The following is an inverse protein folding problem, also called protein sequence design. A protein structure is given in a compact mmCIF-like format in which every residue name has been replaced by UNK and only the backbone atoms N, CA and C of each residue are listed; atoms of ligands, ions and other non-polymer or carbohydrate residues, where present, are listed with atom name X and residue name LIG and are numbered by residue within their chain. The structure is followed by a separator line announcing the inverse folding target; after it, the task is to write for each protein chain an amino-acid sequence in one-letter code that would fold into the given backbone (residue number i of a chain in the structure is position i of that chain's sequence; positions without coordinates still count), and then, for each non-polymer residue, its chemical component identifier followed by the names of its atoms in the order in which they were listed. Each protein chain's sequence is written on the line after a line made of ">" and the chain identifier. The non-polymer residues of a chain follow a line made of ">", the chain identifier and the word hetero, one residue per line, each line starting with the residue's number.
data_IF_366641076698
#
_entry.id   IF_366641076698
#
_cell.length_a   1.000
_cell.length_b   1.000
_cell.length_c   1.000
_cell.angle_alpha   90.00
_cell.angle_beta   90.00
_cell.angle_gamma   90.00
#
_symmetry.space_group_name_H-M   'P 1'
#
loop_
_entity.id
_entity.type
_entity.pdbx_description
1 polymer ?
#
# COMPACT_ATOMS: atom_id res chain seq x y z
N UNK A 1 -7.65 5.04 -10.82
CA UNK A 1 -8.53 6.45 -10.86
C UNK A 1 -10.24 5.21 -10.37
N UNK A 2 -10.06 3.64 -11.46
CA UNK A 2 -10.82 2.98 -11.17
C UNK A 2 -10.92 2.17 -10.15
N UNK A 3 -10.01 1.97 -9.06
CA UNK A 3 -10.08 1.36 -7.74
C UNK A 3 -10.66 2.07 -6.81
N UNK A 4 -10.66 3.61 -6.95
CA UNK A 4 -11.25 4.61 -5.76
C UNK A 4 -12.96 4.49 -6.35
N UNK A 5 -13.14 4.47 -7.56
CA UNK A 5 -14.46 4.73 -7.75
C UNK A 5 -15.30 3.35 -7.46
N UNK A 6 -14.39 1.98 -7.59
CA UNK A 6 -15.12 0.59 -7.26
C UNK A 6 -15.38 0.67 -5.74
N UNK A 7 -14.31 1.53 -5.23
CA UNK A 7 -14.49 1.32 -3.22
C UNK A 7 -15.36 1.80 -3.36
N UNK A 8 -15.77 3.38 -3.80
CA UNK A 8 -16.87 4.18 -3.40
C UNK A 8 -18.09 3.71 -3.31
N UNK A 9 -18.21 3.00 -4.93
CA UNK A 9 -19.56 2.65 -5.11
C UNK A 9 -20.01 0.83 -4.30
N UNK A 10 -18.94 0.51 -3.76
CA UNK A 10 -19.62 -1.04 -3.53
C UNK A 10 -19.52 -1.04 -1.77
N UNK A 11 -18.76 0.13 -1.57
CA UNK A 11 -18.72 0.45 0.04
C UNK A 11 -19.94 1.33 0.73
N UNK A 12 -20.80 1.10 1.28
CA UNK A 12 -21.88 2.08 1.92
C UNK A 12 -21.20 3.48 2.67
N UNK A 13 -21.70 4.54 1.78
CA UNK A 13 -20.80 5.81 2.43
C UNK A 13 -21.13 6.42 3.72
N UNK A 14 -21.55 5.21 4.88
CA UNK A 14 -22.43 5.61 5.56
C UNK A 14 -21.48 5.23 7.15
N UNK A 15 -21.90 5.95 8.15
CA UNK A 15 -21.56 5.35 9.69
C UNK A 15 -21.68 4.05 9.57
N UNK A 16 -21.03 3.33 10.47
CA UNK A 16 -21.71 1.62 10.70
C UNK A 16 -22.71 1.77 11.11
N UNK A 17 -23.19 2.65 12.18
CA UNK A 17 -24.67 2.60 12.67
C UNK A 17 -25.52 2.67 12.10
N UNK A 18 -25.55 3.23 10.48
CA UNK A 18 -26.57 3.41 9.64
C UNK A 18 -26.82 2.62 8.37
N UNK A 19 -25.69 1.63 8.40
CA UNK A 19 -25.46 0.23 7.05
C UNK A 19 -26.96 -0.58 7.54
N UNK A 20 -27.60 -1.17 6.72
CA UNK A 20 -28.35 -1.80 6.04
C UNK A 20 -28.34 -3.70 6.55
N UNK A 21 -29.28 -4.29 7.25
CA UNK A 21 -29.12 -5.71 7.23
C UNK A 21 -28.60 -6.50 5.58
N UNK A 22 -27.14 -6.79 5.59
CA UNK A 22 -26.43 -7.70 5.02
C UNK A 22 -25.31 -6.20 4.19
N UNK A 23 -25.59 -5.43 4.14
CA UNK A 23 -24.12 -4.38 3.79
C UNK A 23 -23.38 -4.95 4.55
N UNK A 24 -21.94 -4.16 3.22
CA UNK A 24 -20.64 -4.68 3.68
C UNK A 24 -19.87 -3.92 3.59
N UNK A 25 -19.00 -3.37 4.32
CA UNK A 25 -17.82 -2.88 3.09
C UNK A 25 -16.53 -3.36 2.47
N UNK A 26 -16.39 -3.26 1.25
CA UNK A 26 -15.22 -3.67 0.72
C UNK A 26 -14.13 -2.97 0.35
N UNK A 27 -13.19 -3.68 0.27
CA UNK A 27 -11.58 -3.36 0.06
C UNK A 27 -11.25 -3.33 -1.52
N UNK A 28 -10.73 -1.90 -1.90
CA UNK A 28 -10.41 -2.25 -3.44
C UNK A 28 -9.13 -2.29 -3.73
N UNK A 29 -8.19 -2.72 -4.66
CA UNK A 29 -7.19 -2.42 -4.73
C UNK A 29 -6.77 -3.27 -6.42
N UNK A 30 -5.23 -2.96 -6.58
CA UNK A 30 -4.80 -3.13 -7.63
C UNK A 30 -3.14 -4.09 -6.75
N UNK A 31 -3.04 -5.15 -7.48
CA UNK A 31 -1.54 -6.26 -7.93
C UNK A 31 -0.49 -5.06 -8.45
N UNK A 32 0.30 -4.99 -7.64
CA UNK A 32 1.42 -4.29 -8.44
C UNK A 32 1.84 -5.66 -9.22
N UNK A 33 2.57 -5.18 -10.81
CA UNK A 33 2.74 -6.33 -11.54
C UNK A 33 3.69 -7.51 -11.04
N UNK A 34 4.73 -7.23 -9.81
CA UNK A 34 5.27 -8.63 -9.12
C UNK A 34 4.62 -9.33 -8.04
N UNK A 35 3.27 -9.11 -7.75
CA UNK A 35 1.86 -9.70 -7.26
C UNK A 35 1.09 -10.26 -8.25
N UNK A 36 0.96 -10.30 -9.98
CA UNK A 36 0.23 -11.03 -10.49
C UNK A 36 0.62 -12.02 -10.93
N UNK A 37 -0.55 -12.80 -10.82
CA UNK A 37 -0.20 -14.68 -11.45
C UNK A 37 -0.05 -14.52 -12.80
N UNK A 38 -0.01 -13.27 -14.13
CA UNK A 38 0.28 -13.63 -15.55
C UNK A 38 1.58 -11.91 -15.01
N UNK A 39 2.09 -12.55 -15.64
CA UNK A 39 3.47 -11.48 -16.44
C UNK A 39 3.06 -10.13 -16.72
N UNK A 40 3.17 -9.16 -16.34
CA UNK A 40 3.34 -7.99 -16.78
C UNK A 40 1.88 -7.26 -16.70
N UNK A 41 1.02 -8.09 -16.04
CA UNK A 41 0.02 -8.04 -15.85
C UNK A 41 -0.34 -6.93 -14.37
N UNK A 42 -1.48 -6.45 -14.07
CA UNK A 42 -1.79 -5.69 -12.98
C UNK A 42 -3.13 -5.95 -13.09
N UNK A 43 -3.95 -6.53 -11.75
CA UNK A 43 -5.80 -6.77 -12.12
C UNK A 43 -6.09 -6.15 -10.86
N UNK A 44 -7.23 -5.15 -10.94
CA UNK A 44 -8.11 -5.04 -9.79
C UNK A 44 -8.56 -6.09 -8.78
N UNK A 45 -8.19 -5.72 -7.73
CA UNK A 45 -9.00 -6.95 -7.16
C UNK A 45 -9.99 -6.43 -5.84
N UNK A 46 -10.61 -7.20 -5.16
CA UNK A 46 -12.50 -6.26 -4.21
C UNK A 46 -12.36 -7.84 -3.16
N UNK A 47 -12.31 -7.32 -2.19
CA UNK A 47 -12.56 -8.27 -0.86
C UNK A 47 -13.61 -7.51 -0.01
N UNK A 48 -13.98 -8.32 0.75
CA UNK A 48 -14.70 -7.65 1.87
C UNK A 48 -13.92 -7.30 3.15
N UNK A 49 -14.03 -6.25 3.57
CA UNK A 49 -13.21 -5.65 4.80
C UNK A 49 -13.16 -4.35 4.91
N UNK A 50 -12.59 -3.45 5.80
CA UNK A 50 -12.36 -2.13 5.91
C UNK A 50 -11.17 -1.67 6.62
N UNK A 51 -10.95 -0.74 6.57
CA UNK A 51 -9.24 -0.16 7.14
C UNK A 51 -8.95 -0.62 8.81
N UNK A 52 -10.27 -0.65 9.46
CA UNK A 52 -9.89 -1.13 11.22
C UNK A 52 -9.54 -2.46 10.93
N UNK A 53 -9.93 -3.99 10.04
CA UNK A 53 -9.97 -4.58 9.45
C UNK A 53 -8.57 -5.53 9.91
N UNK A 54 -7.44 -4.07 9.59
CA UNK A 54 -5.79 -4.20 9.16
C UNK A 54 -5.00 -3.62 9.59
N UNK A 55 -4.33 -4.40 11.06
CA UNK A 55 -3.77 -3.88 12.06
C UNK A 55 -2.35 -2.97 11.44
N UNK A 56 -2.09 -3.26 10.89
CA UNK A 56 -0.75 -2.79 9.96
C UNK A 56 -1.14 -1.63 8.98
N UNK A 57 -2.40 -1.55 8.66
CA UNK A 57 -3.03 -0.41 7.98
C UNK A 57 -3.23 1.12 8.58
N UNK A 58 -3.34 0.58 9.98
CA UNK A 58 -4.06 1.33 11.42
C UNK A 58 -2.50 2.20 11.59
N UNK A 59 -1.68 1.93 11.27
CA UNK A 59 -0.21 2.12 11.78
C UNK A 59 -0.27 4.29 11.93
N UNK A 60 0.06 4.52 12.43
CA UNK A 60 0.39 6.08 12.14
C UNK A 60 1.97 6.21 12.46
N UNK A 61 1.93 7.46 11.96
CA UNK A 61 3.68 8.13 12.64
C UNK A 61 3.54 9.85 13.20
N UNK A 62 3.12 10.35 11.74
CA UNK A 62 2.78 12.23 11.62
C UNK A 62 1.70 12.57 11.25
N UNK A 63 0.62 12.42 11.38
CA UNK A 63 -0.61 12.64 10.46
C UNK A 63 -0.26 13.86 10.56
N UNK A 64 -0.67 14.30 9.39
CA UNK A 64 -0.93 15.73 8.73
C UNK A 64 -2.65 15.98 8.01
N UNK A 65 -3.05 17.41 8.45
CA UNK A 65 -4.47 17.72 7.56
C UNK A 65 -3.21 19.02 6.67
N UNK A 66 -4.03 18.61 5.33
CA UNK A 66 -3.44 19.38 4.25
C UNK A 66 -4.56 20.39 4.18
N UNK A 67 -4.11 21.72 3.68
CA UNK A 67 -5.04 22.78 3.37
C UNK A 67 -5.34 22.62 2.18
N UNK A 68 -4.40 22.02 1.16
CA UNK A 68 -4.30 22.06 -0.05
C UNK A 68 -5.65 21.01 -0.78
N UNK A 69 -5.78 20.62 0.21
CA UNK A 69 -7.06 19.27 0.31
C UNK A 69 -8.18 19.65 0.85
N UNK A 70 -8.16 20.81 1.77
CA UNK A 70 -9.50 20.95 2.80
C UNK A 70 -10.66 21.02 2.20
N UNK A 71 -11.10 21.83 0.62
CA UNK A 71 -12.29 21.63 0.34
C UNK A 71 -12.15 20.52 -1.15
N UNK A 72 -11.50 19.66 -0.64
CA UNK A 72 -11.51 18.09 -1.02
C UNK A 72 -12.47 17.26 -0.40
N UNK A 73 -11.54 16.96 1.22
CA UNK A 73 -12.36 16.21 2.26
C UNK A 73 -12.20 15.84 3.54
N UNK A 74 -11.03 17.73 3.80
CA UNK A 74 -10.54 17.57 5.10
C UNK A 74 -9.45 16.18 5.18
N UNK A 75 -8.89 16.22 4.16
CA UNK A 75 -8.02 15.08 4.00
C UNK A 75 -6.75 14.76 5.52
N UNK A 76 -6.53 13.98 5.75
CA UNK A 76 -5.75 13.12 6.60
C UNK A 76 -4.67 12.96 5.60
N UNK A 77 -3.65 13.07 5.63
CA UNK A 77 -2.22 12.87 5.05
C UNK A 77 -1.33 12.10 5.86
N UNK A 78 -0.52 10.98 5.72
CA UNK A 78 0.77 10.32 6.99
C UNK A 78 1.70 9.28 6.02
N UNK A 79 2.71 9.50 6.08
CA UNK A 79 3.98 8.78 5.51
C UNK A 79 3.74 7.95 6.91
N UNK A 80 3.83 6.70 6.61
CA UNK A 80 3.86 5.65 7.72
C UNK A 80 5.20 4.34 7.38
N UNK A 81 6.54 4.55 8.51
CA UNK A 81 7.24 3.14 8.37
C UNK A 81 6.73 1.89 8.96
N UNK A 82 6.68 1.13 7.85
CA UNK A 82 5.76 0.11 8.25
C UNK A 82 7.35 -0.97 8.58
N UNK A 83 8.68 -1.07 7.17
CA UNK A 83 9.68 -1.99 8.09
C UNK A 83 10.15 -1.51 9.07
N UNK A 84 11.57 -2.23 9.24
CA UNK A 84 12.91 -2.00 10.29
C UNK A 84 13.37 -0.74 8.99
N UNK A 85 13.78 -1.24 7.67
CA UNK A 85 13.98 0.06 6.98
C UNK A 85 13.36 1.62 6.82
N UNK A 86 14.16 2.63 6.93
CA UNK A 86 13.55 3.99 6.76
C UNK A 86 13.12 4.32 5.40
N UNK A 87 12.55 3.33 3.79
CA UNK A 87 12.30 3.10 2.62
C UNK A 87 10.98 2.10 2.67
N UNK A 88 11.18 1.85 3.77
CA UNK A 88 10.03 0.25 3.93
C UNK A 88 8.59 1.39 4.57
N UNK A 89 7.33 2.08 3.45
CA UNK A 89 7.27 3.07 3.62
C UNK A 89 5.59 2.62 3.16
N UNK A 90 4.53 3.49 3.63
CA UNK A 90 3.72 3.64 3.18
C UNK A 90 2.81 5.11 3.12
N UNK A 91 2.06 5.46 2.13
CA UNK A 91 1.52 7.05 2.09
C UNK A 91 -0.04 6.57 2.40
N UNK A 92 -0.67 6.66 3.76
CA UNK A 92 -2.06 6.27 3.97
C UNK A 92 -2.24 7.90 3.94
N UNK A 93 -3.70 7.69 3.01
CA UNK A 93 -4.55 8.93 3.03
C UNK A 93 -6.22 8.42 3.44
N UNK A 94 -6.54 9.39 4.48
CA UNK A 94 -7.91 9.68 4.97
C UNK A 94 -8.46 10.56 4.70
N UNK A 95 -9.14 10.46 3.78
CA UNK A 95 -10.39 11.05 2.98
C UNK A 95 -12.55 10.93 3.04
N UNK A 96 -12.88 12.01 2.70
CA UNK A 96 -14.55 11.78 2.83
C UNK A 96 -14.76 10.92 1.39
N UNK A 97 -13.82 11.71 0.49
CA UNK A 97 -14.34 11.30 -1.17
C UNK A 97 -12.38 10.85 -1.81
N UNK A 98 -12.52 9.58 -1.87
CA UNK A 98 -11.33 9.48 -2.46
C UNK A 98 -11.11 9.29 -3.90
N UNK A 99 -12.44 9.65 -4.54
CA UNK A 99 -12.31 9.96 -6.12
C UNK A 99 -12.30 11.44 -6.00
N UNK A 100 -12.08 12.53 -5.45
CA UNK A 100 -12.21 14.04 -5.62
C UNK A 100 -10.85 14.42 -6.16
N UNK A 101 -10.56 15.28 -7.17
CA UNK A 101 -10.15 15.82 -8.37
C UNK A 101 -8.20 15.72 -8.06
N UNK A 102 -7.99 16.67 -6.89
CA UNK A 102 -6.86 16.48 -6.08
C UNK A 102 -6.33 15.85 -4.79
N UNK A 103 -7.25 14.79 -5.02
CA UNK A 103 -6.49 13.52 -4.76
C UNK A 103 -6.42 12.37 -5.32
N UNK A 104 -6.54 12.43 -6.66
CA UNK A 104 -6.04 11.88 -7.78
C UNK A 104 -4.49 12.86 -8.24
N UNK A 105 -4.92 13.92 -8.49
CA UNK A 105 -3.85 14.45 -8.89
C UNK A 105 -2.92 14.65 -7.80
N UNK A 106 -2.77 14.56 -6.80
CA UNK A 106 -1.27 14.16 -5.97
C UNK A 106 -1.05 12.77 -6.07
N UNK A 107 -1.81 11.51 -5.85
CA UNK A 107 -1.19 10.01 -6.27
C UNK A 107 -0.63 10.01 -7.53
N UNK A 108 -1.22 10.84 -8.45
CA UNK A 108 -0.22 10.35 -10.13
C UNK A 108 0.85 11.26 -10.16
N UNK A 109 1.02 12.58 -9.44
CA UNK A 109 1.56 13.19 -9.52
C UNK A 109 3.36 12.62 -8.63
N UNK A 110 2.55 12.26 -7.40
CA UNK A 110 3.83 11.29 -6.57
C UNK A 110 3.90 10.25 -7.14
N UNK A 111 3.27 9.51 -7.89
CA UNK A 111 3.84 8.33 -8.63
C UNK A 111 4.81 8.74 -9.40
N UNK A 112 4.29 9.75 -10.62
CA UNK A 112 5.56 10.43 -11.30
C UNK A 112 6.57 11.08 -10.93
N UNK A 113 6.59 11.81 -9.73
CA UNK A 113 7.91 11.85 -9.62
C UNK A 113 8.59 10.73 -8.71
N UNK A 114 7.88 9.92 -8.31
CA UNK A 114 9.14 8.39 -7.36
C UNK A 114 9.68 7.46 -8.72
N UNK A 115 8.91 8.08 -10.04
CA UNK A 115 9.65 7.62 -11.06
C UNK A 115 10.87 8.09 -11.60
N UNK A 116 10.46 9.52 -12.01
CA UNK A 116 11.42 9.98 -12.28
C UNK A 116 12.64 10.72 -11.36
N UNK A 117 12.40 10.69 -9.99
CA UNK A 117 13.40 10.69 -8.84
C UNK A 117 14.67 9.70 -8.82
N UNK A 118 13.94 8.47 -8.50
CA UNK A 118 14.56 7.03 -8.28
C UNK A 118 14.47 6.52 -9.51
N UNK A 119 14.30 6.54 -10.24
CA UNK A 119 14.96 5.52 -11.41
C UNK A 119 14.91 6.53 -12.79
N UNK A 120 15.01 7.06 -12.87
CA UNK A 120 15.33 8.22 -14.09
C UNK A 120 14.41 8.68 -15.21
N UNK A 121 13.32 7.81 -14.72
CA UNK A 121 12.23 7.77 -15.73
C UNK A 121 11.69 6.41 -16.51
N UNK A 122 12.62 5.63 -15.78
CA UNK A 122 12.66 4.28 -16.03
C UNK A 122 12.24 2.87 -15.27
N UNK A 123 11.00 2.68 -15.77
CA UNK A 123 9.52 1.90 -15.33
C UNK A 123 10.02 0.67 -14.61
N UNK A 124 11.22 0.06 -14.78
CA UNK A 124 11.50 -1.17 -14.91
C UNK A 124 11.72 -1.86 -13.25
N UNK A 125 12.44 -0.78 -12.42
CA UNK A 125 12.70 -1.16 -11.23
C UNK A 125 11.55 -0.88 -9.94
N UNK A 126 10.60 0.22 -10.32
CA UNK A 126 9.65 0.52 -9.26
C UNK A 126 8.28 -0.09 -9.70
N UNK A 127 7.35 -0.63 -9.22
CA UNK A 127 6.28 -0.60 -8.91
C UNK A 127 5.22 0.18 -7.90
N UNK A 128 3.94 -0.33 -7.34
CA UNK A 128 3.28 0.18 -6.61
C UNK A 128 2.15 -0.74 -6.19
N UNK A 129 1.86 -0.21 -4.85
CA UNK A 129 0.55 -1.53 -4.26
C UNK A 129 -0.03 -0.17 -3.86
N UNK A 130 -1.79 -0.02 -4.53
CA UNK A 130 -2.72 1.21 -4.69
C UNK A 130 -3.98 0.01 -3.90
N UNK A 131 -4.19 0.71 -2.55
CA UNK A 131 -5.50 0.17 -2.31
C UNK A 131 -6.49 1.14 -1.66
N UNK A 132 -7.65 0.97 -1.59
CA UNK A 132 -8.98 2.13 -1.38
C UNK A 132 -10.03 1.20 -0.73
N UNK A 133 -10.20 2.02 0.75
CA UNK A 133 -11.13 1.22 1.33
C UNK A 133 -11.95 1.67 2.49
N UNK A 134 -12.93 1.53 2.74
CA UNK A 134 -13.77 2.89 3.78
C UNK A 134 -12.59 2.42 5.15
N UNK A 135 -12.87 3.73 6.48
CA UNK A 135 -12.54 3.48 7.70
C UNK A 135 -12.80 2.09 8.42
N UNK A 136 -14.35 1.78 8.71
CA UNK A 136 -14.80 1.33 8.90
C UNK A 136 -16.50 1.91 10.05
N UNK A 137 -16.29 3.35 10.09
CA UNK A 137 -17.23 4.01 11.10
C UNK A 137 -17.42 5.33 10.73
N UNK A 138 -16.66 5.93 9.97
CA UNK A 138 -16.77 7.51 9.76
C UNK A 138 -17.47 8.32 8.86
N UNK A 139 -17.84 7.03 7.78
CA UNK A 139 -18.23 7.58 6.31
C UNK A 139 -16.89 7.52 5.30
N UNK A 140 -15.67 7.70 6.08
CA UNK A 140 -14.59 8.34 4.91
C UNK A 140 -13.86 7.19 4.62
N UNK A 141 -12.69 7.28 3.61
CA UNK A 141 -12.02 6.38 2.84
C UNK A 141 -10.62 6.36 3.39
N UNK A 142 -9.61 5.19 3.54
CA UNK A 142 -8.14 5.07 3.33
C UNK A 142 -7.98 4.90 2.02
N UNK A 143 -7.07 5.67 1.37
CA UNK A 143 -6.36 5.13 0.58
C UNK A 143 -4.82 4.60 1.20
N UNK A 144 -4.06 3.23 0.61
CA UNK A 144 -2.76 2.84 0.87
C UNK A 144 -1.62 2.85 -0.13
N UNK A 145 -0.68 3.67 -0.37
CA UNK A 145 -0.40 3.56 -1.31
C UNK A 145 0.96 3.56 -1.00
N UNK A 146 1.88 2.39 -1.61
CA UNK A 146 3.18 1.73 -1.19
C UNK A 146 4.04 1.16 -2.55
N UNK A 147 5.12 2.25 -2.57
CA UNK A 147 5.95 2.96 -3.76
C UNK A 147 6.71 1.22 -3.26
N UNK A 148 7.29 0.25 -4.28
CA UNK A 148 8.32 -0.34 -3.95
C UNK A 148 8.57 -1.02 -5.19
N UNK A 149 9.94 -1.75 -4.66
CA UNK A 149 11.03 -1.98 -5.66
C UNK A 149 10.54 -3.29 -6.70
N UNK A 150 10.48 -3.19 -8.20
CA UNK A 150 9.75 -4.44 -8.97
C UNK A 150 11.05 -5.25 -8.75
N UNK A 151 10.46 -6.58 -7.74
CA UNK A 151 11.53 -7.39 -7.96
C UNK A 151 11.65 -8.47 -8.89
N UNK A 152 12.93 -9.11 -9.12
CA UNK A 152 13.37 -9.76 -9.97
C UNK A 152 13.11 -11.40 -9.79
N UNK A 153 12.33 -11.87 -10.25
CA UNK A 153 11.94 -13.78 -10.21
C UNK A 153 13.23 -14.23 -10.64
N UNK A 154 13.73 -15.06 -10.13
CA UNK A 154 14.67 -16.17 -10.59
C UNK A 154 13.86 -17.65 -11.33
N UNK A 155 13.78 -18.01 -12.08
CA UNK A 155 13.37 -19.25 -12.95
C UNK A 155 14.16 -20.75 -11.96
N UNK A 156 15.38 -20.70 -11.78
CA UNK A 156 16.05 -21.50 -11.83
C UNK A 156 16.76 -22.05 -10.09
N UNK A 157 16.66 -20.75 -9.48
CA UNK A 157 16.49 -21.08 -7.53
C UNK A 157 15.24 -20.92 -7.28
N UNK A 158 14.21 -20.26 -7.94
CA UNK A 158 12.74 -20.31 -7.43
C UNK A 158 12.73 -19.10 -6.00
N UNK A 159 13.71 -18.25 -6.36
CA UNK A 159 14.00 -16.88 -5.68
C UNK A 159 13.66 -15.64 -6.16
N UNK A 160 12.98 -15.03 -5.41
CA UNK A 160 13.13 -13.51 -5.58
C UNK A 160 14.21 -12.25 -5.08
N UNK A 161 14.91 -11.54 -6.12
CA UNK A 161 16.25 -10.26 -5.81
C UNK A 161 15.22 -9.07 -5.92
N UNK A 162 15.77 -8.19 -4.60
CA UNK A 162 15.53 -7.05 -4.89
C UNK A 162 16.48 -6.31 -5.38
N UNK A 163 16.39 -5.99 -7.18
CA UNK A 163 17.74 -5.52 -8.17
C UNK A 163 17.90 -4.16 -7.18
N UNK A 164 17.46 -3.16 -6.73
CA UNK A 164 18.15 -2.17 -5.63
C UNK A 164 18.68 -2.30 -4.87
N UNK A 165 18.60 -3.02 -4.43
CA UNK A 165 19.51 -3.26 -3.13
C UNK A 165 20.49 -4.62 -2.29
N UNK A 166 20.10 -5.33 -4.06
CA UNK A 166 20.34 -6.79 -3.98
C UNK A 166 20.48 -8.39 -2.96
N UNK A 167 19.39 -7.64 -2.16
CA UNK A 167 19.51 -8.67 -0.75
C UNK A 167 17.99 -9.76 -2.44
N UNK A 168 18.22 -10.91 -1.31
CA UNK A 168 17.52 -12.26 -2.17
C UNK A 168 16.92 -13.06 -1.38
N UNK A 169 15.84 -13.49 -1.18
CA UNK A 169 14.28 -13.69 -0.43
C UNK A 169 15.62 -15.17 0.41
N UNK A 170 16.18 -15.77 -0.09
CA UNK A 170 16.81 -16.55 0.89
C UNK A 170 17.67 -16.52 2.14
N UNK A 171 18.04 -14.65 2.30
CA UNK A 171 18.74 -14.44 3.20
C UNK A 171 17.80 -13.96 4.45
N UNK A 172 16.92 -13.71 4.05
CA UNK A 172 15.78 -13.48 4.78
C UNK A 172 15.19 -14.38 5.03
N UNK A 173 15.51 -15.39 5.92
CA UNK A 173 15.02 -16.76 6.95
C UNK A 173 13.73 -17.24 7.32
N UNK A 174 13.17 -15.94 7.19
CA UNK A 174 11.74 -15.59 8.28
C UNK A 174 10.60 -15.12 6.99
N UNK A 175 11.22 -14.60 5.75
CA UNK A 175 9.66 -14.32 5.09
C UNK A 175 8.77 -15.46 4.34
N UNK A 176 7.76 -16.12 4.87
CA UNK A 176 6.68 -16.70 4.61
C UNK A 176 6.68 -16.14 3.03
N UNK A 177 6.00 -14.83 2.77
CA UNK A 177 5.73 -14.32 1.76
C UNK A 177 6.93 -13.14 1.34
N UNK A 178 7.71 -12.89 0.30
CA UNK A 178 8.58 -11.93 0.11
C UNK A 178 8.06 -10.72 -1.14
N UNK A 179 6.84 -11.25 -1.01
CA UNK A 179 6.10 -10.13 -2.35
C UNK A 179 5.03 -8.86 -1.36
N UNK A 180 5.33 -7.78 -1.62
CA UNK A 180 3.93 -6.70 -1.23
C UNK A 180 3.09 -6.90 -2.61
N UNK A 181 1.71 -7.67 -2.51
CA UNK A 181 0.87 -7.09 -2.98
C UNK A 181 -0.35 -7.36 -2.43
N UNK A 182 -1.38 -7.45 -3.07
CA UNK A 182 -3.00 -6.78 -2.80
C UNK A 182 -3.21 -7.97 -1.23
N UNK A 183 -2.82 -9.09 -1.22
CA UNK A 183 -3.28 -9.74 0.24
C UNK A 183 -2.24 -8.59 1.61
N UNK A 184 -0.89 -8.91 0.61
CA UNK A 184 0.26 -9.46 1.54
C UNK A 184 0.18 -7.58 2.38
N UNK A 185 -0.18 -6.56 1.29
CA UNK A 185 0.33 -5.02 1.79
C UNK A 185 -0.66 -5.07 3.15
N UNK A 186 -1.92 -5.93 3.41
CA UNK A 186 -3.08 -5.58 4.56
C UNK A 186 -2.49 -6.88 5.08
N UNK A 187 -1.40 -7.81 5.69
CA UNK A 187 -1.08 -8.69 5.90
C UNK A 187 -1.76 -10.10 5.95
N UNK A 188 -2.60 -10.61 4.64
CA UNK A 188 -2.69 -11.48 4.03
C UNK A 188 -2.12 -12.40 3.37
N UNK A 189 -1.91 -13.64 4.24
CA UNK A 189 -0.87 -14.14 3.18
C UNK A 189 -1.81 -15.34 2.50
N UNK A 190 -1.07 -15.69 1.50
CA UNK A 190 -1.31 -17.18 0.49
C UNK A 190 -0.40 -18.00 1.25
N UNK A 191 -0.30 -19.10 2.28
CA UNK A 191 0.43 -19.75 2.28
C UNK A 191 0.29 -21.07 1.76
N UNK A 192 0.87 -21.46 1.01
CA UNK A 192 0.76 -23.41 0.97
C UNK A 192 0.61 -23.97 1.88
N UNK A 193 0.27 -24.93 2.33
CA UNK A 193 -0.93 -25.30 2.95
C UNK A 193 0.38 -26.41 3.62
N UNK A 194 1.74 -26.32 3.88
CA UNK A 194 2.59 -26.61 4.36
C UNK A 194 2.65 -26.00 5.69
N UNK A 195 2.42 -27.17 7.02
CA UNK A 195 2.30 -27.09 8.72
C UNK A 195 3.29 -25.73 8.87
N UNK A 196 4.38 -25.87 8.05
CA UNK A 196 5.49 -25.18 8.98
C UNK A 196 5.07 -23.68 8.33
N UNK A 197 5.49 -23.35 7.00
CA UNK A 197 4.89 -21.90 6.87
C UNK A 197 3.59 -21.40 7.66
N UNK A 198 2.51 -21.97 7.94
CA UNK A 198 1.08 -22.01 7.65
C UNK A 198 1.63 -21.69 9.64
N UNK A 199 2.07 -22.57 10.41
CA UNK A 199 2.68 -21.89 11.49
C UNK A 199 3.44 -20.85 11.89
N UNK A 200 4.43 -20.89 10.87
CA UNK A 200 5.37 -19.20 11.23
C UNK A 200 4.31 -18.15 10.56
N UNK A 201 3.37 -18.59 9.72
CA UNK A 201 2.39 -17.15 9.75
C UNK A 201 1.74 -16.52 10.57
N UNK A 202 1.24 -17.55 11.41
CA UNK A 202 0.07 -17.50 12.60
C UNK A 202 1.01 -17.00 13.83
N UNK A 203 2.32 -17.42 14.07
CA UNK A 203 3.04 -16.90 15.08
C UNK A 203 3.86 -15.53 14.88
N UNK A 204 4.65 -15.04 13.53
CA UNK A 204 4.97 -14.29 13.15
C UNK A 204 4.40 -13.40 12.37
N UNK A 205 2.85 -13.56 12.30
CA UNK A 205 2.10 -12.43 11.24
C UNK A 205 2.61 -10.99 10.87
N UNK A 206 2.47 -10.30 11.89
CA UNK A 206 3.10 -8.98 11.94
C UNK A 206 4.59 -8.82 11.32
N UNK A 207 5.57 -9.59 12.09
CA UNK A 207 6.80 -9.90 11.92
C UNK A 207 7.39 -9.74 10.03
N UNK A 208 6.29 -11.20 9.95
CA UNK A 208 6.26 -11.36 8.18
C UNK A 208 5.72 -10.22 7.70
N UNK A 209 4.75 -9.62 7.46
CA UNK A 209 4.58 -8.12 7.21
C UNK A 209 5.68 -7.06 6.99
N UNK A 210 6.11 -7.15 8.13
CA UNK A 210 7.69 -6.13 8.02
C UNK A 210 8.71 -6.79 7.13
N UNK A 211 8.61 -8.07 7.39
CA UNK A 211 10.00 -8.46 6.63
C UNK A 211 9.23 -8.38 5.00
N UNK A 212 8.27 -8.88 4.25
CA UNK A 212 7.92 -8.12 3.25
C UNK A 212 7.53 -6.85 2.87
N UNK A 213 7.56 -5.74 3.02
CA UNK A 213 7.75 -4.23 2.89
C UNK A 213 9.16 -3.88 3.17
N UNK A 214 10.11 -4.51 4.05
CA UNK A 214 11.79 -4.36 4.67
C UNK A 214 12.39 -4.98 2.93
N UNK A 215 11.79 -6.24 2.08
CA UNK A 215 12.42 -7.03 1.30
C UNK A 215 11.95 -5.87 -0.11
N UNK A 216 11.03 -5.48 -0.38
CA UNK A 216 10.23 -4.89 -1.21
C UNK A 216 10.51 -3.24 -1.37
N UNK A 217 10.92 -2.78 0.17
CA UNK A 217 11.60 -1.21 -0.04
C UNK A 217 11.85 -0.71 -1.44
N UNK A 218 11.44 0.01 -1.49
CA UNK A 218 12.28 1.04 -2.67
C UNK A 218 13.26 2.33 -2.04
N UNK A 219 14.58 1.99 -2.38
CA UNK A 219 15.40 2.77 -1.48
C UNK A 219 15.21 4.69 -2.11
N UNK A 220 15.39 5.45 -1.08
CA UNK A 220 15.08 6.85 -1.12
C UNK A 220 13.61 7.06 -1.30
N UNK A 221 12.44 6.21 -0.67
CA UNK A 221 11.11 6.56 -1.68
C UNK A 221 10.77 7.56 -0.13
N UNK A 222 11.08 7.19 1.27
CA UNK A 222 10.51 8.17 2.12
C UNK A 222 10.92 9.53 2.15
N UNK A 223 12.29 9.89 1.50
CA UNK A 223 13.05 11.19 1.45
C UNK A 223 12.34 11.32 0.57
N UNK A 224 12.02 11.00 -0.93
CA UNK A 224 11.58 11.40 -2.23
C UNK A 224 9.49 11.72 -1.86
N UNK A 225 9.20 11.25 -1.34
CA UNK A 225 7.93 11.51 -0.18
C UNK A 225 7.48 12.74 0.11
N UNK A 226 8.63 12.67 0.91
CA UNK A 226 8.43 13.99 1.88
C UNK A 226 9.04 14.94 1.51
N UNK A 227 10.23 15.24 0.28
CA UNK A 227 10.41 15.63 -0.13
C UNK A 227 9.25 16.78 -1.06
N UNK A 228 8.56 15.74 -2.13
CA UNK A 228 6.89 16.17 -2.49
C UNK A 228 6.23 16.83 -2.29
N UNK A 229 5.65 16.18 -1.33
CA UNK A 229 4.61 16.89 -0.55
C UNK A 229 4.88 17.85 0.08
N UNK A 230 6.07 18.52 0.68
CA UNK A 230 6.61 19.53 1.19
C UNK A 230 6.79 20.86 -0.30
N UNK A 231 7.23 20.42 -1.36
CA UNK A 231 7.33 21.28 -2.36
C UNK A 231 6.43 21.12 -3.13
N UNK A 232 5.00 20.48 -2.74
CA UNK A 232 3.77 20.91 -3.70
C UNK A 232 2.79 21.95 -2.48
N UNK A 233 3.32 21.88 -1.48
CA UNK A 233 2.64 22.53 -0.09
C UNK A 233 1.44 21.41 0.60
N UNK A 234 1.93 20.24 0.40
CA UNK A 234 0.77 19.50 0.80
C UNK A 234 0.94 19.48 2.76
N UNK A 235 2.16 19.71 2.82
CA UNK A 235 2.40 19.52 4.54
C UNK A 235 3.52 20.88 4.59
N UNK A 236 3.30 21.51 5.82
CA UNK A 236 4.18 22.73 5.61
C UNK A 236 6.24 22.56 6.35
N UNK A 237 6.42 21.16 6.80
CA UNK A 237 7.52 21.01 7.51
C UNK A 237 7.39 21.51 8.72
N UNK A 238 7.73 20.32 9.86
CA UNK A 238 7.93 20.28 11.24
C UNK A 238 9.83 20.45 10.96
#
# INVERSE_FOLDING_TARGET
>A
VIIRMEAKLLSPSRPSGKMLPGDTYHVSGQNPKIGSSIEGTQHTQIQRGCLADHPILMMTSRPWRSQKLESSSDAILDIVPVGQHEDAVMLKIVCEDPTSPPIVKLLVDLRLELLLTLCGGEPRNVDFAVKCLPTGGDGRFGIIFVPISQLAYSKEDGHYTNPLTGCRSVDESELPVCKIDFGTVSGIFLVDCDSVSWSASMRNGEKSVRGAYNFSRLPGARKAMEAFMKSKGYFDGA
#
